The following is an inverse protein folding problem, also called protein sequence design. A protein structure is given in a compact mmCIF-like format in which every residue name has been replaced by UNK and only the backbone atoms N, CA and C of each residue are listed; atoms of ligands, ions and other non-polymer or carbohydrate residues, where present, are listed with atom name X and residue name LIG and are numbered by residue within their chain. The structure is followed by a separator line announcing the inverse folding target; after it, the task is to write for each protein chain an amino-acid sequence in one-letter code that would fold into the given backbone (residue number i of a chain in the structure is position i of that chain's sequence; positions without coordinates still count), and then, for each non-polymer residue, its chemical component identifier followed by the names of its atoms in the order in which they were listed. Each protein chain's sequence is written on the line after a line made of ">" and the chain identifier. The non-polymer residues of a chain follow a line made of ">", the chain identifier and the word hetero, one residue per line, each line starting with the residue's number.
data_IF_283588220496
#
_entry.id   IF_283588220496
#
_cell.length_a   1.000
_cell.length_b   1.000
_cell.length_c   1.000
_cell.angle_alpha   90.00
_cell.angle_beta   90.00
_cell.angle_gamma   90.00
#
_symmetry.space_group_name_H-M   'P 1'
#
loop_
_entity.id
_entity.type
_entity.pdbx_description
1 polymer ?
#
# COMPACT_ATOMS: atom_id res chain seq x y z
N UNK A 1 -11.28 39.80 12.32
CA UNK A 1 -9.84 39.41 11.68
C UNK A 1 -10.60 37.92 11.82
N UNK A 2 -10.89 37.95 10.76
CA UNK A 2 -11.23 36.21 10.68
C UNK A 2 -10.01 35.46 10.45
N UNK A 3 -9.15 35.05 11.30
CA UNK A 3 -7.80 34.30 11.16
C UNK A 3 -8.35 32.61 11.01
N UNK A 4 -7.85 32.12 9.78
CA UNK A 4 -8.68 30.42 9.40
C UNK A 4 -7.64 29.98 8.25
N UNK A 5 -6.41 29.53 8.86
CA UNK A 5 -5.25 29.38 7.45
C UNK A 5 -5.75 27.57 8.18
N UNK A 6 -7.22 27.18 8.04
CA UNK A 6 -7.13 25.92 7.95
C UNK A 6 -6.81 25.02 7.04
N UNK A 7 -5.44 24.19 6.70
CA UNK A 7 -5.60 23.64 5.65
C UNK A 7 -6.66 22.71 5.51
N UNK A 8 -6.85 22.37 4.00
CA UNK A 8 -7.88 21.36 3.55
C UNK A 8 -7.47 19.79 4.46
N UNK A 9 -8.62 19.49 4.88
CA UNK A 9 -8.30 18.04 5.27
C UNK A 9 -7.94 17.27 4.35
N UNK A 10 -7.12 16.08 5.37
CA UNK A 10 -6.98 15.18 4.49
C UNK A 10 -7.75 13.81 3.82
N UNK A 11 -7.77 13.18 2.97
CA UNK A 11 -8.49 12.53 2.06
C UNK A 11 -9.34 11.34 3.23
N UNK A 12 -10.36 11.17 3.16
CA UNK A 12 -11.17 10.44 4.66
C UNK A 12 -11.03 11.28 5.72
N UNK A 13 -10.64 12.78 5.98
CA UNK A 13 -10.63 13.44 6.76
C UNK A 13 -9.11 13.26 7.83
N UNK A 14 -8.77 12.22 7.84
CA UNK A 14 -7.50 12.00 8.81
C UNK A 14 -6.64 11.62 7.76
N UNK A 15 -5.01 11.94 8.15
CA UNK A 15 -4.26 11.62 7.60
C UNK A 15 -3.35 10.51 8.36
N UNK A 16 -3.51 9.09 7.78
CA UNK A 16 -2.79 7.88 8.22
C UNK A 16 -1.60 7.69 8.32
N UNK A 17 -1.06 7.53 9.27
CA UNK A 17 0.82 6.96 9.17
C UNK A 17 0.41 5.76 9.46
N UNK A 18 1.20 5.05 9.24
CA UNK A 18 1.60 3.72 9.11
C UNK A 18 3.16 3.53 9.19
N UNK A 19 4.02 4.22 9.89
CA UNK A 19 5.52 4.32 10.44
C UNK A 19 5.27 3.75 11.02
N UNK A 20 6.11 2.62 11.85
CA UNK A 20 6.04 1.94 12.89
C UNK A 20 6.56 3.06 13.97
N UNK A 21 5.81 3.21 15.17
CA UNK A 21 6.84 3.55 16.54
C UNK A 21 7.90 2.84 16.96
N UNK A 22 8.60 3.24 17.80
CA UNK A 22 10.11 2.65 18.08
C UNK A 22 9.50 1.07 19.08
N UNK A 23 8.57 1.13 19.71
CA UNK A 23 8.27 0.03 20.10
C UNK A 23 7.54 -1.15 19.23
N UNK A 24 6.90 -0.94 18.49
CA UNK A 24 6.18 -1.99 17.42
C UNK A 24 7.60 -2.41 16.20
N UNK A 25 8.13 -1.16 15.92
CA UNK A 25 9.70 -1.08 14.99
C UNK A 25 10.42 -2.99 16.23
N UNK A 26 10.51 -2.40 17.27
CA UNK A 26 11.47 -3.57 18.36
C UNK A 26 10.49 -4.76 18.36
N UNK A 27 9.53 -5.29 18.39
CA UNK A 27 8.40 -6.31 18.47
C UNK A 27 8.76 -6.72 16.80
N UNK A 28 8.54 -6.07 15.93
CA UNK A 28 8.89 -6.46 14.71
C UNK A 28 9.93 -7.05 14.54
N UNK A 29 11.49 -6.97 14.22
CA UNK A 29 12.74 -7.08 14.65
C UNK A 29 12.23 -8.39 15.29
N UNK A 30 12.23 -8.40 16.70
CA UNK A 30 12.29 -9.55 17.31
C UNK A 30 11.80 -10.94 17.14
N UNK A 31 10.54 -10.29 15.91
CA UNK A 31 9.83 -11.59 15.50
C UNK A 31 10.88 -11.84 14.17
N UNK A 32 11.58 -11.31 13.43
CA UNK A 32 12.12 -11.05 11.68
C UNK A 32 12.41 -11.99 11.43
N UNK A 33 13.08 -13.02 12.07
CA UNK A 33 13.50 -14.72 11.60
C UNK A 33 12.16 -15.67 11.89
N UNK A 34 10.94 -15.62 12.78
CA UNK A 34 10.12 -16.53 12.45
C UNK A 34 8.75 -15.92 11.58
N UNK A 35 8.45 -14.90 11.59
CA UNK A 35 8.04 -14.84 10.35
C UNK A 35 8.16 -14.91 8.77
N UNK A 36 6.82 -15.47 8.39
CA UNK A 36 7.35 -15.57 6.99
C UNK A 36 7.53 -14.67 5.88
N UNK A 37 8.15 -15.06 5.00
CA UNK A 37 9.17 -13.47 4.10
C UNK A 37 8.18 -13.58 3.21
N UNK A 38 8.32 -11.97 2.46
CA UNK A 38 7.59 -11.35 0.91
C UNK A 38 8.91 -10.68 0.45
N UNK A 39 9.01 -11.08 -0.60
CA UNK A 39 9.98 -10.13 -1.13
C UNK A 39 8.93 -9.08 -2.05
N UNK A 40 9.09 -7.61 -1.87
CA UNK A 40 8.26 -6.93 -2.76
C UNK A 40 9.25 -6.87 -4.00
N UNK A 41 8.42 -6.60 -4.92
CA UNK A 41 9.06 -5.46 -6.09
C UNK A 41 9.33 -3.99 -5.91
N UNK A 42 9.31 -3.20 -6.81
CA UNK A 42 9.53 -1.63 -6.86
C UNK A 42 8.80 -0.89 -6.87
N UNK A 43 7.48 -1.69 -6.90
CA UNK A 43 5.79 -0.46 -7.08
C UNK A 43 5.12 -0.92 -6.01
N UNK A 44 5.26 -2.41 -5.47
CA UNK A 44 4.72 -2.91 -3.93
C UNK A 44 5.50 -1.88 -2.71
N UNK A 45 7.04 -2.14 -3.06
CA UNK A 45 7.79 -1.04 -1.96
C UNK A 45 7.21 0.66 -1.81
N UNK A 46 6.89 0.82 -3.31
CA UNK A 46 6.57 2.02 -3.37
C UNK A 46 4.87 2.31 -2.90
N UNK A 47 4.03 1.78 -2.48
CA UNK A 47 3.10 1.61 -2.55
C UNK A 47 2.89 1.18 -0.91
N UNK A 48 4.09 0.63 -0.02
CA UNK A 48 3.78 0.61 1.57
C UNK A 48 4.55 1.98 1.56
N UNK A 49 5.25 2.08 1.13
CA UNK A 49 6.06 3.47 1.53
C UNK A 49 4.76 4.91 1.36
N UNK A 50 4.08 4.81 0.42
CA UNK A 50 2.64 5.82 0.47
C UNK A 50 1.68 5.80 1.39
N UNK A 51 1.40 4.49 1.45
CA UNK A 51 0.55 3.61 2.52
C UNK A 51 1.28 4.94 3.84
N UNK A 52 2.32 3.96 4.23
CA UNK A 52 2.78 4.32 5.33
C UNK A 52 3.29 5.85 5.98
N UNK A 53 3.18 6.98 4.66
CA UNK A 53 3.66 8.18 5.03
C UNK A 53 2.21 8.98 4.93
N UNK A 54 1.02 7.71 4.61
CA UNK A 54 -0.20 8.74 4.60
C UNK A 54 -0.66 9.87 3.62
N UNK A 55 0.11 9.63 2.35
CA UNK A 55 0.04 9.89 1.39
C UNK A 55 -1.42 9.22 0.11
N UNK A 56 -0.94 7.98 0.64
CA UNK A 56 -2.83 7.30 -0.10
C UNK A 56 -3.94 6.95 0.87
N UNK A 57 -3.95 7.86 2.31
CA UNK A 57 -5.01 8.00 2.93
C UNK A 57 -6.63 8.63 2.42
N UNK A 58 -7.71 7.61 2.74
CA UNK A 58 -7.35 7.10 3.64
C UNK A 58 -6.87 5.19 4.09
N UNK A 59 -6.29 4.70 3.17
CA UNK A 59 -5.82 3.50 3.32
C UNK A 59 -4.82 3.55 3.97
N UNK A 60 -5.10 1.98 4.95
CA UNK A 60 -3.89 1.76 6.10
C UNK A 60 -3.21 0.72 6.21
N UNK A 61 -3.01 0.29 4.30
CA UNK A 61 -3.09 -1.30 3.64
C UNK A 61 -3.45 -1.94 2.63
N UNK A 62 -2.80 -2.27 2.06
CA UNK A 62 -3.31 -3.19 0.56
C UNK A 62 -4.94 -3.53 0.70
N UNK A 63 -5.30 -3.25 -0.49
CA UNK A 63 -7.05 -3.19 -0.35
C UNK A 63 -7.55 -4.53 -0.34
N UNK A 64 -8.33 -4.48 0.60
CA UNK A 64 -9.10 -5.86 0.94
C UNK A 64 -10.15 -6.23 0.10
N UNK A 65 -10.45 -7.59 -0.81
CA UNK A 65 -11.49 -7.44 -1.71
C UNK A 65 -12.20 -6.74 -1.79
N UNK A 66 -13.27 -6.20 -1.04
CA UNK A 66 -14.46 -5.20 -0.85
C UNK A 66 -14.05 -3.77 -0.90
N UNK A 67 -12.85 -3.65 -0.81
CA UNK A 67 -12.12 -2.08 -1.23
C UNK A 67 -11.83 -2.01 -2.50
N UNK A 68 -10.99 -3.07 -3.01
CA UNK A 68 -10.87 -3.82 -4.31
C UNK A 68 -12.29 -3.27 -5.85
N UNK A 69 -12.96 -4.30 -5.38
CA UNK A 69 -14.04 -4.54 -6.19
C UNK A 69 -14.69 -3.18 -6.50
N UNK A 70 -15.08 -2.47 -5.05
CA UNK A 70 -15.58 -1.52 -5.59
C UNK A 70 -14.85 -0.09 -6.30
N UNK A 71 -13.23 -0.33 -5.96
CA UNK A 71 -12.59 0.76 -7.08
C UNK A 71 -12.77 0.31 -7.84
N UNK A 72 -12.83 -0.38 -8.48
CA UNK A 72 -12.82 -1.47 -10.12
C UNK A 72 -13.59 -1.14 -10.36
N UNK A 73 -15.12 -1.56 -9.74
CA UNK A 73 -16.00 -1.02 -10.58
C UNK A 73 -17.04 0.59 -10.20
N UNK A 74 -16.72 1.21 -9.57
CA UNK A 74 -17.08 2.54 -9.38
C UNK A 74 -16.16 3.71 -9.04
N UNK A 75 -14.95 3.29 -8.96
CA UNK A 75 -13.96 4.31 -8.19
C UNK A 75 -14.05 4.92 -7.21
N UNK A 76 -14.36 4.02 -5.80
CA UNK A 76 -14.92 4.68 -4.81
C UNK A 76 -14.32 3.36 -4.26
N UNK A 77 -13.81 4.04 -2.86
CA UNK A 77 -13.51 2.55 -1.41
C UNK A 77 -14.85 2.20 -1.07
N UNK A 78 -14.77 0.99 -0.58
CA UNK A 78 -16.13 1.21 -0.24
C UNK A 78 -16.86 2.08 1.05
N UNK A 79 -16.63 2.43 1.67
CA UNK A 79 -16.77 3.62 2.58
C UNK A 79 -17.10 5.11 2.12
N UNK A 80 -17.51 4.66 0.61
CA UNK A 80 -17.67 5.80 -0.50
C UNK A 80 -17.14 6.88 -0.29
N UNK A 81 -15.44 6.94 0.09
CA UNK A 81 -14.77 7.69 -0.62
C UNK A 81 -13.90 7.46 -2.09
N UNK A 82 -13.73 8.48 -3.01
CA UNK A 82 -13.51 8.58 -4.19
C UNK A 82 -11.99 7.80 -4.37
N UNK A 83 -11.95 6.74 -5.11
CA UNK A 83 -10.46 6.35 -5.18
C UNK A 83 -10.72 5.69 -6.59
N UNK A 84 -9.93 6.07 -7.53
CA UNK A 84 -9.76 5.49 -8.85
C UNK A 84 -8.79 4.21 -9.22
N UNK A 85 -8.19 3.58 -8.25
CA UNK A 85 -6.59 2.88 -8.85
C UNK A 85 -6.56 2.13 -7.98
N UNK A 86 -6.93 0.74 -7.89
CA UNK A 86 -6.56 -0.23 -6.85
C UNK A 86 -5.17 -0.26 -6.59
N UNK A 87 -4.95 -0.57 -4.85
CA UNK A 87 -3.42 -0.60 -4.51
C UNK A 87 -3.57 -1.70 -3.86
N UNK A 88 -2.88 -2.68 -4.39
CA UNK A 88 -3.06 -4.60 -4.40
C UNK A 88 -1.24 -4.97 -4.21
N UNK A 89 -1.72 -5.86 -3.58
CA UNK A 89 0.10 -6.89 -3.09
C UNK A 89 -0.39 -7.83 -3.63
N UNK A 90 0.00 -8.03 -5.07
CA UNK A 90 -0.17 -9.50 -6.06
C UNK A 90 0.67 -10.59 -6.07
N UNK A 91 0.63 -11.71 -5.55
CA UNK A 91 1.46 -12.67 -5.43
C UNK A 91 1.24 -14.28 -6.16
N UNK A 92 2.27 -14.66 -6.56
CA UNK A 92 1.84 -16.49 -6.98
C UNK A 92 0.75 -16.90 -6.01
N UNK A 93 0.28 -18.16 -6.69
CA UNK A 93 -0.50 -18.79 -5.59
C UNK A 93 0.26 -19.81 -4.91
N UNK A 94 1.49 -19.97 -5.44
CA UNK A 94 2.89 -20.73 -4.48
C UNK A 94 2.98 -19.44 -3.09
N UNK A 95 3.68 -18.37 -3.29
CA UNK A 95 3.51 -17.52 -2.21
C UNK A 95 2.41 -17.37 -1.42
N UNK A 96 1.15 -17.01 -2.16
CA UNK A 96 0.20 -17.39 -0.99
C UNK A 96 -0.43 -18.33 -0.07
N UNK A 97 -0.10 -19.38 -1.07
CA UNK A 97 -0.13 -21.15 -0.18
C UNK A 97 0.66 -21.50 0.89
N UNK A 98 1.90 -20.29 1.24
CA UNK A 98 2.77 -20.43 2.19
C UNK A 98 2.54 -19.55 2.75
N UNK A 99 1.44 -18.50 3.15
CA UNK A 99 1.21 -17.73 4.11
C UNK A 99 -0.02 -18.11 4.78
N UNK A 100 -0.55 -17.49 5.68
CA UNK A 100 -1.52 -18.03 6.60
C UNK A 100 -2.21 -16.46 6.81
N UNK A 101 -3.65 -16.16 6.89
CA UNK A 101 -4.54 -15.22 7.21
C UNK A 101 -4.49 -14.87 9.56
N UNK A 102 -4.30 -14.04 9.31
CA UNK A 102 -4.20 -14.01 11.02
C UNK A 102 -3.04 -13.98 11.14
N UNK A 103 -2.05 -13.76 10.14
CA UNK A 103 -0.86 -13.93 11.05
C UNK A 103 -0.12 -12.74 10.50
N UNK A 104 1.42 -12.28 10.91
CA UNK A 104 2.15 -11.08 10.38
C UNK A 104 2.94 -11.41 9.26
N UNK A 105 3.42 -10.91 8.11
CA UNK A 105 3.96 -11.21 7.37
C UNK A 105 5.44 -10.17 7.28
N UNK A 106 6.79 -10.50 7.30
CA UNK A 106 7.73 -9.40 6.54
C UNK A 106 7.69 -9.23 5.22
N UNK A 107 7.39 -8.31 5.35
CA UNK A 107 7.77 -7.64 3.49
C UNK A 107 9.57 -6.88 3.59
N UNK A 108 10.35 -7.92 2.84
CA UNK A 108 11.26 -7.51 2.35
C UNK A 108 11.61 -6.60 1.15
N UNK A 109 12.51 -5.40 0.67
CA UNK A 109 12.61 -4.99 -0.13
C UNK A 109 13.35 -5.55 -1.06
N UNK A 110 13.64 -5.32 -3.01
CA UNK A 110 14.15 -5.80 -3.81
C UNK A 110 15.54 -6.25 -3.52
N UNK A 111 15.94 -5.48 -2.42
CA UNK A 111 17.45 -5.88 -2.13
C UNK A 111 17.73 -6.42 -0.92
N UNK A 112 16.44 -7.03 -0.24
CA UNK A 112 16.62 -8.20 0.91
C UNK A 112 16.21 -7.32 1.97
N UNK A 113 16.31 -6.15 2.36
CA UNK A 113 16.22 -5.55 3.06
C UNK A 113 14.61 -5.89 4.14
N UNK A 114 14.81 -5.85 5.23
CA UNK A 114 13.81 -5.85 6.10
C UNK A 114 12.69 -4.23 6.16
N UNK A 115 11.89 -4.14 5.32
CA UNK A 115 11.44 -2.56 5.28
C UNK A 115 9.68 -2.71 5.86
N UNK A 116 8.98 -3.45 6.48
CA UNK A 116 8.43 -3.40 6.86
C UNK A 116 7.11 -4.77 6.81
N UNK A 117 6.08 -4.61 7.15
CA UNK A 117 5.09 -5.95 7.72
C UNK A 117 3.82 -5.82 7.36
N UNK A 118 3.28 -7.06 6.76
CA UNK A 118 1.88 -7.02 6.97
C UNK A 118 1.14 -8.05 7.95
N UNK A 119 -0.13 -7.54 8.40
CA UNK A 119 -0.49 -7.86 9.15
C UNK A 119 -1.73 -8.63 7.51
N UNK A 120 -1.50 -9.91 7.42
CA UNK A 120 -2.30 -10.93 6.52
C UNK A 120 -3.59 -11.24 6.84
N UNK A 121 -5.00 -10.44 6.20
CA UNK A 121 -6.46 -10.99 6.95
C UNK A 121 -6.80 -11.68 6.15
N UNK A 122 -6.70 -11.24 4.63
CA UNK A 122 -7.09 -11.53 3.28
C UNK A 122 -6.26 -11.89 2.49
N UNK A 123 -6.72 -13.27 1.62
CA UNK A 123 -6.08 -13.82 0.20
C UNK A 123 -7.30 -13.93 -1.24
N UNK A 124 -7.31 -13.07 -1.87
CA UNK A 124 -8.01 -13.55 -2.68
C UNK A 124 -7.80 -13.63 -4.08
N UNK A 125 -8.46 -13.98 -5.18
CA UNK A 125 -8.24 -14.10 -6.70
C UNK A 125 -9.20 -12.99 -7.21
N UNK A 126 -8.18 -12.29 -8.41
CA UNK A 126 -9.48 -10.90 -8.95
C UNK A 126 -9.47 -11.09 -10.67
N UNK A 127 -10.24 -9.98 -11.02
CA UNK A 127 -10.17 -10.95 -12.61
C UNK A 127 -9.35 -9.60 -13.46
N UNK A 128 -7.91 -9.74 -13.88
CA UNK A 128 -7.26 -8.73 -14.15
C UNK A 128 -7.51 -8.13 -15.75
N UNK A 129 -8.80 -9.06 -16.31
CA UNK A 129 -9.45 -8.24 -17.79
C UNK A 129 -10.39 -7.27 -17.27
N UNK A 130 -11.16 -7.58 -16.37
CA UNK A 130 -12.05 -6.92 -15.86
C UNK A 130 -11.17 -5.27 -14.70
N UNK A 131 -10.08 -6.15 -14.41
CA UNK A 131 -9.58 -4.38 -14.00
C UNK A 131 -8.90 -3.30 -14.94
N UNK A 132 -8.08 -4.22 -15.85
CA UNK A 132 -7.83 -3.84 -17.24
C UNK A 132 -9.01 -2.72 -17.66
N UNK A 133 -10.02 -3.28 -18.03
CA UNK A 133 -11.33 -2.49 -18.76
C UNK A 133 -11.46 -0.95 -17.98
N UNK A 134 -11.73 -1.88 -16.68
CA UNK A 134 -12.51 -0.49 -15.86
C UNK A 134 -11.80 0.70 -15.20
N UNK A 135 -10.62 0.29 -14.98
CA UNK A 135 -9.00 1.40 -14.78
C UNK A 135 -9.05 1.86 -16.02
N UNK A 136 -7.98 0.82 -17.07
CA UNK A 136 -7.24 1.61 -17.76
C UNK A 136 -8.48 2.07 -19.24
N UNK A 137 -9.48 1.90 -19.46
CA UNK A 137 -10.47 1.56 -20.32
C UNK A 137 -10.23 1.16 -21.75
N UNK A 138 -9.31 0.05 -21.25
CA UNK A 138 -8.62 -1.19 -22.32
C UNK A 138 -7.79 -2.29 -21.77
N UNK A 139 -8.44 -3.06 -22.85
CA UNK A 139 -7.10 -4.51 -22.16
C UNK A 139 -6.14 -4.84 -23.12
N UNK A 140 -5.66 -3.95 -24.13
CA UNK A 140 -4.28 -4.17 -25.02
C UNK A 140 -3.33 -4.18 -24.27
N UNK A 141 -2.75 -5.29 -23.99
CA UNK A 141 -1.20 -5.36 -24.17
C UNK A 141 0.23 -4.16 -23.51
N UNK A 142 -0.39 -3.55 -24.99
CA UNK A 142 0.61 -2.03 -25.21
C UNK A 142 0.24 -1.03 -23.87
N UNK A 143 -0.45 -1.15 -23.65
CA UNK A 143 -0.70 0.15 -22.79
C UNK A 143 0.04 -0.40 -21.36
N UNK A 144 1.34 0.53 -20.91
CA UNK A 144 1.68 0.07 -19.85
C UNK A 144 0.94 -0.31 -18.43
N UNK A 145 0.35 0.53 -17.64
CA UNK A 145 -0.69 0.08 -16.86
C UNK A 145 -1.83 -0.86 -16.42
N UNK A 146 -2.14 -1.68 -18.52
CA UNK A 146 -2.23 -3.45 -18.31
C UNK A 146 -1.38 -4.43 -18.58
N UNK A 147 -0.23 -4.08 -19.21
CA UNK A 147 0.49 -4.88 -18.92
C UNK A 147 1.25 -5.42 -17.51
N UNK A 148 1.19 -4.33 -16.48
CA UNK A 148 1.58 -4.48 -15.25
C UNK A 148 0.55 -5.61 -14.47
N UNK A 149 -0.98 -5.43 -14.97
CA UNK A 149 -1.74 -5.70 -14.71
C UNK A 149 -1.73 -7.37 -14.73
N UNK A 150 -1.49 -7.84 -16.30
CA UNK A 150 -1.05 -9.07 -16.57
C UNK A 150 0.07 -9.84 -15.83
N UNK A 151 1.18 -8.64 -15.86
CA UNK A 151 2.18 -9.67 -15.25
C UNK A 151 2.41 -9.76 -13.82
N UNK A 152 1.46 -9.58 -13.33
CA UNK A 152 1.25 -9.81 -11.59
C UNK A 152 0.96 -10.71 -11.22
N UNK A 153 0.94 -11.30 -10.04
CA UNK A 153 0.54 -12.32 -9.35
C UNK A 153 -1.03 -12.28 -9.49
N UNK A 154 -1.83 -13.71 -9.43
CA UNK A 154 -2.92 -14.76 -9.41
C UNK A 154 -4.02 -13.97 -8.04
N UNK A 155 -3.21 -13.97 -6.85
CA UNK A 155 -3.59 -14.02 -5.71
C UNK A 155 -3.06 -12.09 -4.65
N UNK A 156 -4.15 -11.57 -4.86
CA UNK A 156 -3.94 -10.83 -3.81
C UNK A 156 -4.16 -10.77 -2.76
N UNK A 157 -2.90 -10.31 -1.58
CA UNK A 157 -2.70 -10.45 -0.30
C UNK A 157 -3.09 -9.11 0.24
N UNK A 158 -4.07 -9.01 0.91
CA UNK A 158 -4.56 -7.79 1.78
C UNK A 158 -4.59 -7.55 3.40
N UNK A 159 -4.69 -6.27 4.13
CA UNK A 159 -4.25 -6.88 5.03
C UNK A 159 -3.70 -4.82 5.76
N UNK A 160 -3.71 -4.79 6.88
CA UNK A 160 -3.04 -3.05 7.31
C UNK A 160 -1.28 -3.71 7.42
N UNK A 161 -0.41 -2.41 6.92
CA UNK A 161 0.83 -2.76 6.90
C UNK A 161 1.37 -1.71 7.46
N UNK A 162 2.51 -1.62 7.71
CA UNK A 162 3.58 -1.01 8.64
C UNK A 162 4.90 -0.89 8.18
N UNK A 163 5.37 0.54 7.88
CA UNK A 163 7.12 0.56 7.36
C UNK A 163 7.23 0.24 8.42
N UNK A 164 9.14 0.10 8.62
CA UNK A 164 9.62 -0.19 10.17
C UNK A 164 10.25 1.41 10.21
N UNK A 165 10.60 2.20 9.19
CA UNK A 165 11.35 2.88 9.03
C UNK A 165 11.75 3.67 7.79
N UNK A 166 10.94 5.10 7.30
CA UNK A 166 11.51 6.12 6.32
C UNK A 166 12.76 6.40 6.29
N UNK A 167 13.09 5.62 4.88
CA UNK A 167 14.58 5.65 4.55
C UNK A 167 14.89 7.10 3.64
N UNK A 168 16.01 7.84 3.77
CA UNK A 168 15.82 9.11 2.80
C UNK A 168 16.24 8.60 1.35
N UNK A 169 15.38 9.39 0.59
CA UNK A 169 15.99 9.09 -1.24
C UNK A 169 17.65 9.34 -1.29
N UNK A 170 18.07 8.14 -1.95
CA UNK A 170 19.48 8.33 -1.87
C UNK A 170 20.08 9.53 -2.86
N UNK A 171 19.31 9.73 -3.84
CA UNK A 171 19.87 10.83 -4.62
C UNK A 171 19.93 12.69 -4.05
N UNK A 172 18.09 12.43 -3.57
CA UNK A 172 17.21 13.20 -3.22
C UNK A 172 16.72 13.56 -1.98
N UNK A 173 17.56 13.26 -0.75
CA UNK A 173 16.81 13.73 0.77
C UNK A 173 16.15 14.68 1.46
N UNK A 174 16.51 15.90 0.48
CA UNK A 174 15.92 17.09 0.88
C UNK A 174 15.19 17.48 -0.02
N UNK A 175 14.32 16.68 -1.02
CA UNK A 175 13.27 17.07 -1.73
C UNK A 175 12.18 15.62 -1.33
N UNK A 176 12.33 14.61 -0.37
CA UNK A 176 11.40 13.86 -0.21
C UNK A 176 10.92 14.80 1.31
N UNK A 177 9.63 14.96 0.97
CA UNK A 177 8.98 15.68 2.10
C UNK A 177 7.53 14.80 2.30
N UNK A 178 7.21 14.01 3.90
CA UNK A 178 5.97 13.52 4.06
C UNK A 178 4.78 14.57 3.93
N UNK A 179 4.08 13.93 3.75
CA UNK A 179 2.86 14.51 3.81
C UNK A 179 2.51 15.58 5.13
N UNK A 180 2.80 14.91 6.76
CA UNK A 180 3.10 15.38 7.46
C UNK A 180 4.18 16.64 7.64
N UNK A 181 5.09 16.33 7.35
CA UNK A 181 5.81 17.90 7.30
C UNK A 181 5.51 18.85 6.04
N UNK A 182 4.94 18.39 5.27
CA UNK A 182 4.69 19.49 4.18
C UNK A 182 3.51 20.23 4.68
N UNK A 183 2.44 19.57 5.06
CA UNK A 183 1.60 20.22 5.55
C UNK A 183 1.84 21.40 6.80
N UNK A 184 2.37 20.59 7.97
CA UNK A 184 4.00 21.74 8.85
C UNK A 184 3.88 22.96 8.28
N UNK A 185 4.77 22.89 7.19
CA UNK A 185 5.16 24.25 6.18
C UNK A 185 4.61 25.61 5.66
N UNK A 186 3.43 25.04 5.84
CA UNK A 186 2.18 25.37 5.19
C UNK A 186 1.48 26.35 6.14
N UNK A 187 1.54 26.06 7.88
CA UNK A 187 0.96 26.64 8.84
C UNK A 187 1.41 28.07 9.52
#
# INVERSE_FOLDING_TARGET
>A
MTNVSELIAPHGGTLINRIASPDQKAEFLAQADSLPRLTLDARATSDLEMIAIGGFSPLSGFMEKTDYLSVVESMHLSNGAPWSVPVTLSVTEKEAASLTEGNLVRLDDPFGNFVGVLELTEKYDYDKKSEAVNVYRTDEEAHPGVKVIYEQGAINLAGPVWLLERQPHPLFPKYQIDPAASRQLFQ
#
